data_IF_629148024964
#
_entry.id   IF_629148024964
#
_cell.length_a   1.000
_cell.length_b   1.000
_cell.length_c   1.000
_cell.angle_alpha   90.00
_cell.angle_beta   90.00
_cell.angle_gamma   90.00
#
_symmetry.space_group_name_H-M   'P 1'
#
loop_
_entity.id
_entity.type
_entity.pdbx_description
1 polymer ?
#
# COMPACT_ATOMS: atom_id res chain seq x y z
N UNK A 1 11.39 -4.75 7.24
CA UNK A 1 11.51 -4.07 6.07
C UNK A 1 12.87 -4.95 5.80
N UNK A 2 12.71 -5.55 4.57
CA UNK A 2 13.92 -6.37 3.74
C UNK A 2 14.33 -5.22 2.41
N UNK A 3 15.31 -5.65 2.26
CA UNK A 3 15.64 -4.80 0.69
C UNK A 3 17.08 -6.01 0.77
N UNK A 4 16.49 -6.41 -0.98
CA UNK A 4 17.54 -7.10 -1.50
C UNK A 4 18.00 -6.08 -2.82
N UNK A 5 19.45 -6.11 -3.15
CA UNK A 5 19.65 -5.12 -4.34
C UNK A 5 20.07 -6.44 -5.50
N UNK A 6 19.44 -6.30 -6.86
CA UNK A 6 19.77 -6.59 -8.36
C UNK A 6 20.48 -5.71 -8.69
N UNK A 7 21.15 -6.03 -10.15
CA UNK A 7 21.46 -5.51 -10.76
C UNK A 7 21.34 -3.90 -10.92
N UNK A 8 20.14 -3.87 -11.82
CA UNK A 8 19.27 -2.64 -12.04
C UNK A 8 18.41 -1.65 -11.17
N UNK A 9 18.37 -2.26 -10.17
CA UNK A 9 17.22 -1.58 -8.85
C UNK A 9 17.38 -2.31 -7.52
N UNK A 10 16.62 -1.69 -6.56
CA UNK A 10 16.60 -2.09 -5.26
C UNK A 10 15.12 -2.76 -5.37
N UNK A 11 14.85 -4.24 -4.85
CA UNK A 11 13.64 -4.41 -4.06
C UNK A 11 13.32 -4.40 -2.50
N UNK A 12 12.87 -3.52 -2.17
CA UNK A 12 12.19 -3.11 -0.66
C UNK A 12 10.94 -4.31 -0.67
N UNK A 13 10.68 -5.16 0.00
CA UNK A 13 9.42 -5.58 1.29
C UNK A 13 9.30 -5.13 2.07
N UNK A 14 7.91 -4.43 2.79
CA UNK A 14 7.37 -4.30 3.84
C UNK A 14 6.37 -4.53 4.30
N UNK A 15 6.36 -4.86 5.43
CA UNK A 15 5.26 -4.82 6.79
C UNK A 15 5.51 -3.62 7.30
N UNK A 16 3.94 -2.60 7.11
CA UNK A 16 4.08 -1.61 7.62
C UNK A 16 3.05 -1.85 8.43
N UNK A 17 3.20 -0.81 9.98
CA UNK A 17 2.71 -1.40 10.89
C UNK A 17 1.55 -0.82 10.74
N UNK A 18 0.32 -1.57 11.56
CA UNK A 18 -1.04 -0.85 11.48
C UNK A 18 -1.17 -0.21 12.46
N UNK A 19 -2.15 0.87 12.62
CA UNK A 19 -2.26 2.11 13.50
C UNK A 19 -3.19 1.53 14.62
N UNK A 20 -3.96 0.27 14.46
CA UNK A 20 -4.41 -0.22 15.59
C UNK A 20 -5.99 0.56 15.76
N UNK A 21 -6.66 -0.29 16.96
CA UNK A 21 -7.88 0.50 16.66
C UNK A 21 -8.06 1.54 17.94
N UNK A 22 -9.46 1.90 18.03
CA UNK A 22 -9.31 3.55 18.54
C UNK A 22 -8.82 2.96 19.76
N UNK A 23 -8.30 4.22 20.20
CA UNK A 23 -8.16 4.77 21.58
C UNK A 23 -9.34 5.26 22.92
N UNK A 24 -9.28 5.42 23.53
CA UNK A 24 -10.53 5.85 24.61
C UNK A 24 -10.95 7.59 23.78
N UNK A 25 -9.77 8.23 23.10
CA UNK A 25 -10.40 9.26 22.33
C UNK A 25 -10.62 9.27 21.02
N UNK A 26 -11.39 7.93 20.87
CA UNK A 26 -11.70 7.26 19.42
C UNK A 26 -10.82 7.95 18.11
N UNK A 27 -9.11 7.86 18.71
CA UNK A 27 -8.62 7.72 17.30
C UNK A 27 -7.35 6.43 17.53
N UNK A 28 -7.05 6.20 16.17
CA UNK A 28 -5.97 5.17 16.56
C UNK A 28 -4.60 4.85 17.36
N UNK A 29 -4.31 4.00 17.71
CA UNK A 29 -3.73 4.06 19.06
C UNK A 29 -2.42 4.26 18.37
N UNK A 30 -1.94 3.87 17.70
CA UNK A 30 -0.34 4.13 16.75
C UNK A 30 -0.25 5.05 16.04
N UNK A 31 -1.11 5.78 15.51
CA UNK A 31 -1.10 6.62 14.53
C UNK A 31 -0.34 7.71 14.40
N UNK A 32 0.24 8.35 15.95
CA UNK A 32 1.12 8.97 15.29
C UNK A 32 2.74 8.50 14.90
N UNK A 33 3.09 7.55 15.73
CA UNK A 33 4.10 6.68 15.51
C UNK A 33 4.12 5.97 13.79
N UNK A 34 2.72 5.96 13.37
CA UNK A 34 2.85 5.46 12.10
C UNK A 34 3.17 6.36 11.25
N UNK A 35 2.46 7.51 11.34
CA UNK A 35 2.74 8.90 10.33
C UNK A 35 3.32 9.61 10.59
N UNK A 36 4.04 9.76 12.17
CA UNK A 36 4.96 10.97 12.06
C UNK A 36 6.79 10.08 11.90
N UNK A 37 6.83 8.61 12.41
CA UNK A 37 8.20 8.42 12.70
C UNK A 37 8.12 7.65 11.32
N UNK A 38 7.41 6.01 11.30
CA UNK A 38 7.62 5.21 10.32
C UNK A 38 7.57 5.60 9.28
N UNK A 39 6.32 6.01 8.73
CA UNK A 39 6.29 6.43 7.02
C UNK A 39 7.17 7.56 6.71
N UNK A 40 7.54 8.45 7.53
CA UNK A 40 8.83 9.37 7.24
C UNK A 40 10.17 8.52 7.40
N UNK A 41 10.62 7.55 7.90
CA UNK A 41 11.72 6.98 8.10
C UNK A 41 11.65 5.90 6.74
N UNK A 42 10.66 5.10 6.69
CA UNK A 42 10.53 4.36 5.43
C UNK A 42 10.75 4.90 3.59
N UNK A 43 10.29 6.10 3.69
CA UNK A 43 10.44 6.89 2.70
C UNK A 43 11.83 7.86 2.61
N UNK A 44 12.12 8.01 3.63
CA UNK A 44 13.58 7.95 4.04
C UNK A 44 14.48 7.23 3.68
N UNK A 45 14.42 5.85 3.89
CA UNK A 45 14.94 4.65 3.27
C UNK A 45 14.96 3.95 1.81
N UNK A 46 13.86 4.69 1.32
CA UNK A 46 13.82 4.26 -0.12
C UNK A 46 14.16 5.08 -0.88
N UNK A 47 14.31 6.88 -0.36
CA UNK A 47 14.94 7.90 -1.32
C UNK A 47 16.86 7.42 -1.16
N UNK A 48 17.11 7.15 -0.33
CA UNK A 48 18.57 6.97 -0.07
C UNK A 48 18.71 5.80 -0.77
N UNK A 49 18.34 4.65 -0.64
CA UNK A 49 18.54 3.94 -2.02
C UNK A 49 18.30 4.34 -3.37
N UNK A 50 17.30 5.15 -3.27
CA UNK A 50 17.22 5.66 -4.78
C UNK A 50 18.15 6.79 -5.42
N UNK A 51 18.84 7.39 -4.56
CA UNK A 51 19.99 8.36 -4.80
C UNK A 51 21.19 7.24 -5.87
N UNK A 52 20.81 5.80 -5.31
CA UNK A 52 21.91 5.05 -6.16
C UNK A 52 21.51 4.32 -7.51
N UNK A 53 20.28 3.40 -6.90
CA UNK A 53 19.90 2.48 -8.30
C UNK A 53 17.82 3.23 -8.25
N UNK A 54 16.90 2.85 -8.98
CA UNK A 54 16.22 2.92 -8.79
C UNK A 54 15.23 2.17 -8.05
N UNK A 55 14.54 2.63 -6.92
CA UNK A 55 13.45 1.33 -6.00
C UNK A 55 12.00 0.96 -6.29
N UNK A 56 11.87 -0.65 -6.25
CA UNK A 56 10.78 -1.09 -5.77
C UNK A 56 10.63 -1.55 -4.64
N UNK A 57 9.22 -1.18 -4.08
CA UNK A 57 8.76 -1.49 -2.63
C UNK A 57 7.33 -1.98 -3.37
N UNK A 58 7.30 -2.98 -1.86
CA UNK A 58 6.03 -3.78 -2.49
C UNK A 58 5.26 -4.47 -0.83
N UNK A 59 4.62 -4.80 -0.62
CA UNK A 59 4.20 -5.03 0.59
C UNK A 59 2.77 -4.64 1.29
N UNK A 60 2.17 -5.03 3.00
CA UNK A 60 1.22 -4.59 2.91
C UNK A 60 1.44 -3.30 3.88
N UNK A 61 0.54 -2.05 2.99
CA UNK A 61 0.93 -0.66 3.52
C UNK A 61 0.21 -0.53 4.63
N UNK A 62 -0.41 -1.24 4.81
CA UNK A 62 -1.62 -1.18 6.05
C UNK A 62 -2.35 0.23 5.76
N UNK A 63 -2.74 0.80 4.48
CA UNK A 63 -3.47 2.08 4.06
C UNK A 63 -4.24 1.64 2.80
N UNK A 64 -5.47 2.13 2.55
CA UNK A 64 -6.42 2.37 1.43
C UNK A 64 -6.20 3.81 0.54
N UNK A 65 -5.55 4.28 -0.29
CA UNK A 65 -4.73 5.73 -0.62
C UNK A 65 -6.09 6.12 -0.81
N UNK A 66 -7.21 6.00 -1.58
CA UNK A 66 -8.50 6.52 -2.36
C UNK A 66 -9.37 5.90 -1.69
N UNK A 67 -10.75 7.04 -1.82
CA UNK A 67 -12.21 6.15 -1.65
C UNK A 67 -12.17 4.66 -2.81
N UNK A 68 -11.69 4.81 -3.52
CA UNK A 68 -11.79 3.85 -4.79
C UNK A 68 -11.25 2.80 -4.24
N UNK A 69 -9.90 2.73 -3.16
CA UNK A 69 -9.37 1.49 -2.60
C UNK A 69 -9.99 0.70 -1.39
N UNK A 70 -11.21 1.31 -1.13
CA UNK A 70 -11.91 0.67 -0.32
C UNK A 70 -13.30 0.40 -0.30
N UNK A 71 -13.89 -0.87 0.19
CA UNK A 71 -15.55 -0.69 0.40
C UNK A 71 -15.99 0.41 1.60
N UNK A 72 -17.35 1.10 1.35
CA UNK A 72 -17.72 1.68 2.22
C UNK A 72 -16.38 2.81 3.07
N UNK A 73 -15.98 3.83 1.78
CA UNK A 73 -15.16 4.82 2.34
C UNK A 73 -15.95 5.80 3.24
N UNK A 74 -16.88 5.89 3.77
CA UNK A 74 -17.39 7.20 4.57
C UNK A 74 -17.35 6.72 5.87
N UNK A 75 -17.85 5.26 6.16
CA UNK A 75 -17.75 5.10 7.82
C UNK A 75 -16.44 4.70 8.72
N UNK A 76 -15.27 4.98 6.87
CA UNK A 76 -14.14 3.88 7.98
C UNK A 76 -12.95 5.23 7.99
N UNK A 77 -13.16 6.43 7.61
CA UNK A 77 -12.61 7.84 6.87
C UNK A 77 -11.80 8.03 8.57
N UNK A 78 -12.05 7.40 9.54
CA UNK A 78 -11.39 7.65 11.43
C UNK A 78 -10.70 6.22 11.27
N UNK A 79 -11.19 5.15 10.62
CA UNK A 79 -10.36 3.80 10.84
C UNK A 79 -9.00 3.75 10.76
N UNK A 80 -8.34 2.91 11.14
CA UNK A 80 -6.84 2.58 11.02
C UNK A 80 -6.86 1.72 9.38
N UNK A 81 -5.65 2.37 8.56
CA UNK A 81 -5.54 2.20 7.18
C UNK A 81 -6.74 3.19 6.66
N UNK A 82 -7.08 3.89 6.76
CA UNK A 82 -7.78 4.93 5.94
C UNK A 82 -8.09 6.39 6.51
N UNK A 83 -7.40 6.81 7.89
CA UNK A 83 -7.30 7.82 8.15
C UNK A 83 -7.15 9.44 7.25
N UNK A 84 -6.95 10.51 7.51
CA UNK A 84 -6.55 10.79 6.24
C UNK A 84 -5.30 11.47 6.39
N UNK A 85 -4.59 11.29 7.84
CA UNK A 85 -3.24 11.15 7.75
C UNK A 85 -2.06 10.02 7.35
N UNK A 86 -3.25 9.04 7.39
CA UNK A 86 -2.30 8.06 6.76
C UNK A 86 -2.34 7.79 5.24
N UNK A 87 -3.44 8.32 4.28
CA UNK A 87 -3.39 8.75 3.17
C UNK A 87 -2.93 10.12 2.35
N UNK A 88 -2.13 10.73 3.66
CA UNK A 88 -1.48 11.74 2.96
C UNK A 88 -0.25 11.42 3.34
N UNK A 89 0.28 10.77 4.00
CA UNK A 89 1.96 9.70 4.24
C UNK A 89 1.69 9.09 2.89
N UNK A 90 1.09 8.69 2.18
CA UNK A 90 0.68 7.62 1.03
C UNK A 90 0.89 8.97 -0.04
N UNK A 91 0.19 9.62 -0.14
CA UNK A 91 0.33 11.24 -1.07
C UNK A 91 1.80 11.47 -1.22
N UNK A 92 2.56 11.91 -0.03
CA UNK A 92 3.88 12.18 0.22
C UNK A 92 4.82 11.03 -0.74
N UNK A 93 4.72 10.01 -0.48
CA UNK A 93 5.13 8.89 -1.32
C UNK A 93 5.37 9.16 -2.72
N UNK A 94 4.70 9.32 -2.86
CA UNK A 94 3.76 9.74 -4.60
C UNK A 94 4.44 10.55 -5.28
N UNK A 95 4.55 11.96 -4.26
CA UNK A 95 4.86 13.47 -4.79
C UNK A 95 6.47 13.35 -4.12
N UNK A 96 7.25 12.30 -3.80
CA UNK A 96 8.48 12.05 -3.50
C UNK A 96 8.86 10.80 -5.24
N UNK A 97 7.86 11.17 -5.66
CA UNK A 97 8.74 10.62 -6.85
C UNK A 97 8.38 8.80 -7.40
N UNK A 98 7.59 8.17 -6.29
CA UNK A 98 7.09 6.86 -6.46
C UNK A 98 6.05 6.98 -6.84
N UNK A 99 5.21 5.69 -7.78
CA UNK A 99 4.22 5.38 -8.64
C UNK A 99 3.42 4.06 -8.00
N UNK A 100 2.24 4.05 -7.70
CA UNK A 100 1.57 3.32 -7.74
C UNK A 100 1.27 2.30 -9.09
N UNK A 101 1.83 1.41 -9.18
CA UNK A 101 2.33 0.72 -10.45
C UNK A 101 0.48 0.36 -10.58
N UNK A 102 -0.29 -0.32 -10.02
CA UNK A 102 -1.75 -0.41 -9.90
C UNK A 102 -2.47 0.64 -10.35
N UNK A 103 -2.19 1.60 -10.03
CA UNK A 103 -3.32 3.32 -10.16
C UNK A 103 -2.79 3.96 -11.73
N UNK A 104 -1.36 3.58 -12.04
CA UNK A 104 -1.08 3.98 -13.13
C UNK A 104 -1.68 3.23 -14.41
N UNK A 105 -1.80 1.55 -14.43
CA UNK A 105 -2.19 1.16 -15.17
C UNK A 105 -3.89 1.13 -15.28
N UNK A 106 -4.41 1.25 -14.03
CA UNK A 106 -6.09 1.16 -13.74
C UNK A 106 -6.52 2.07 -13.04
N UNK A 107 -6.55 3.51 -13.60
CA UNK A 107 -6.78 4.38 -12.30
C UNK A 107 -8.42 4.96 -11.84
N UNK A 108 -9.14 4.02 -12.57
CA UNK A 108 -10.55 4.33 -12.71
C UNK A 108 -11.22 2.51 -11.78
N UNK A 109 -10.44 1.15 -12.25
CA UNK A 109 -10.90 0.28 -11.44
C UNK A 109 -11.22 -0.06 -10.03
N UNK A 110 -12.45 -0.41 -10.24
CA UNK A 110 -13.47 -0.22 -8.79
C UNK A 110 -13.14 -1.60 -8.13
N UNK A 111 -13.47 -2.08 -7.07
CA UNK A 111 -13.67 -3.13 -6.19
C UNK A 111 -12.21 -4.43 -6.42
N UNK A 112 -11.14 -3.47 -6.39
CA UNK A 112 -10.04 -4.05 -6.78
C UNK A 112 -9.04 -4.20 -5.52
N UNK A 113 -9.82 -4.92 -4.46
CA UNK A 113 -9.13 -5.35 -2.82
C UNK A 113 -7.98 -6.74 -3.02
N UNK A 114 -7.33 -6.12 -2.25
CA UNK A 114 -6.07 -7.45 -1.42
C UNK A 114 -6.19 -8.00 -0.24
N UNK A 115 -7.29 -7.28 0.72
CA UNK A 115 -7.52 -7.97 2.02
C UNK A 115 -8.95 -8.04 2.04
N UNK A 116 -9.36 -8.56 3.09
CA UNK A 116 -10.47 -8.49 3.45
C UNK A 116 -10.76 -9.58 4.58
N UNK A 117 -11.77 -8.71 5.74
CA UNK A 117 -11.72 -9.64 6.77
C UNK A 117 -12.05 -10.88 7.13
N UNK A 118 -12.21 -11.63 7.88
CA UNK A 118 -12.36 -12.97 8.16
C UNK A 118 -13.82 -12.88 8.68
N UNK A 119 -14.49 -11.65 8.98
CA UNK A 119 -15.51 -11.40 9.80
C UNK A 119 -16.65 -11.57 8.63
N UNK A 120 -17.83 -11.94 9.17
CA UNK A 120 -19.50 -12.01 8.03
C UNK A 120 -18.91 -11.97 6.53
N UNK A 121 -18.21 -13.41 6.38
CA UNK A 121 -18.04 -13.72 5.05
C UNK A 121 -17.54 -12.61 3.81
N UNK A 122 -16.47 -11.76 4.77
CA UNK A 122 -16.29 -10.23 3.82
C UNK A 122 -15.48 -10.68 2.05
N UNK A 123 -14.98 -11.95 2.24
CA UNK A 123 -14.40 -11.67 1.21
C UNK A 123 -15.12 -12.22 -0.07
N UNK A 124 -15.94 -13.42 0.10
CA UNK A 124 -16.93 -13.87 -1.09
C UNK A 124 -18.27 -12.85 -1.13
N UNK A 125 -18.44 -11.94 -0.16
CA UNK A 125 -18.96 -10.28 -0.69
C UNK A 125 -18.20 -9.24 -1.12
N UNK A 126 -17.18 -9.58 -1.37
CA UNK A 126 -15.89 -8.74 -2.14
C UNK A 126 -16.24 -7.05 -1.10
N UNK A 127 -16.44 -7.78 0.28
CA UNK A 127 -16.21 -5.81 1.01
C UNK A 127 -14.67 -6.17 1.39
N UNK A 128 -14.23 -5.38 0.74
CA UNK A 128 -12.44 -5.62 1.00
C UNK A 128 -11.66 -4.26 0.70
N UNK A 129 -10.51 -4.37 0.95
CA UNK A 129 -9.41 -2.65 1.09
C UNK A 129 -8.17 -3.52 0.15
N UNK A 130 -7.79 -2.57 -0.92
CA UNK A 130 -6.50 -2.64 -1.28
C UNK A 130 -5.07 -2.31 -0.24
N UNK A 131 -4.91 -3.58 0.42
CA UNK A 131 -3.74 -2.74 1.30
C UNK A 131 -2.33 -3.27 0.89
N UNK A 132 -2.26 -3.94 -0.02
CA UNK A 132 -1.21 -4.10 -0.79
C UNK A 132 -0.72 -3.99 -1.85
N UNK A 133 0.78 -2.87 -1.98
CA UNK A 133 1.28 -2.49 -2.83
C UNK A 133 2.46 -2.87 -3.87
N UNK A 134 2.49 -2.70 -4.75
CA UNK A 134 3.92 -2.41 -5.87
C UNK A 134 4.08 -0.83 -6.13
N UNK A 135 5.15 0.08 -5.63
CA UNK A 135 5.52 1.11 -5.58
C UNK A 135 6.90 1.12 -6.35
N UNK A 136 7.03 1.64 -7.30
CA UNK A 136 8.39 1.84 -8.14
C UNK A 136 8.71 3.52 -8.59
N UNK A 137 10.23 3.24 -8.28
CA UNK A 137 10.67 5.25 -8.74
C UNK A 137 10.13 4.95 -9.66
N UNK A 138 9.99 6.49 -10.50
CA UNK A 138 9.31 7.23 -12.26
C UNK A 138 10.51 6.53 -13.15
N UNK A 139 11.59 6.44 -12.63
CA UNK A 139 12.22 6.32 -13.95
C UNK A 139 12.30 4.24 -14.00
N UNK A 140 11.56 3.84 -13.12
CA UNK A 140 10.84 2.39 -13.47
C UNK A 140 9.10 2.36 -14.51
N UNK A 141 8.93 3.56 -14.08
CA UNK A 141 7.39 3.25 -14.23
C UNK A 141 7.06 3.08 -15.64
N UNK A 142 8.10 3.57 -17.04
CA UNK A 142 7.77 3.09 -18.63
C UNK A 142 8.21 1.53 -18.82
N UNK A 143 8.66 0.96 -18.04
CA UNK A 143 8.73 -0.56 -17.79
C UNK A 143 7.98 -1.59 -17.45
N UNK A 144 6.54 -0.86 -16.70
CA UNK A 144 5.51 -1.33 -15.79
C UNK A 144 4.57 -1.85 -17.28
N UNK A 145 4.71 -3.07 -17.17
CA UNK A 145 3.72 -3.97 -17.96
C UNK A 145 2.49 -4.65 -17.97
N UNK A 146 2.48 -4.59 -16.57
CA UNK A 146 0.99 -5.53 -15.81
C UNK A 146 1.63 -5.01 -14.10
N UNK A 147 0.52 -4.88 -13.35
CA UNK A 147 0.39 -4.87 -12.63
C UNK A 147 -1.02 -5.56 -11.37
N UNK A 148 -1.22 -7.25 -10.97
CA UNK A 148 -1.87 -7.57 -10.76
C UNK A 148 -2.40 -7.87 -9.49
N UNK A 149 -3.38 -8.33 -8.96
CA UNK A 149 -4.23 -8.29 -8.00
C UNK A 149 -4.76 -9.68 -7.98
N UNK A 150 -4.08 -10.73 -7.46
CA UNK A 150 -4.54 -12.06 -7.34
C UNK A 150 -5.82 -12.42 -6.68
N UNK A 151 -7.10 -12.21 -6.49
CA UNK A 151 -8.00 -12.13 -5.49
C UNK A 151 -8.82 -13.53 -5.60
N UNK A 152 -8.49 -14.51 -6.76
CA UNK A 152 -9.09 -15.66 -6.72
C UNK A 152 -7.87 -16.65 -5.75
N UNK A 153 -6.65 -16.51 -5.70
CA UNK A 153 -5.79 -17.27 -4.61
C UNK A 153 -6.15 -17.23 -3.31
N UNK A 154 -6.37 -18.15 -2.89
CA UNK A 154 -7.08 -18.52 -1.34
C UNK A 154 -6.02 -18.58 -0.55
N UNK A 155 -6.12 -18.70 0.94
CA UNK A 155 -5.46 -19.53 2.05
C UNK A 155 -4.88 -18.45 2.66
N UNK A 156 -5.01 -17.01 3.19
CA UNK A 156 -4.77 -15.51 3.85
C UNK A 156 -6.29 -15.14 3.39
N UNK A 157 -6.03 -14.14 4.11
CA UNK A 157 -7.13 -12.61 4.49
C UNK A 157 -6.46 -11.66 3.23
N UNK A 158 -5.38 -11.78 3.03
CA UNK A 158 -5.11 -11.01 2.07
C UNK A 158 -4.51 -12.01 0.56
N UNK A 159 -4.66 -11.62 -0.72
CA UNK A 159 -4.33 -12.10 -1.80
C UNK A 159 -3.38 -11.84 -2.22
N UNK A 160 -1.94 -12.37 -2.80
CA UNK A 160 -0.82 -12.19 -3.49
C UNK A 160 -1.47 -10.77 -4.49
N UNK A 161 -0.33 -10.31 -4.71
CA UNK A 161 -0.25 -9.12 -5.75
C UNK A 161 1.13 -9.72 -6.50
N UNK A 162 1.32 -8.89 -8.20
CA UNK A 162 2.07 -9.05 -8.59
C UNK A 162 2.89 -7.53 -9.71
N UNK A 163 3.80 -7.53 -9.76
CA UNK A 163 4.20 -6.66 -11.11
C UNK A 163 5.33 -6.83 -12.22
N UNK A 164 4.93 -6.83 -13.36
CA UNK A 164 4.88 -7.50 -14.77
C UNK A 164 6.17 -6.36 -15.01
N UNK A 165 7.23 -6.77 -14.99
CA UNK A 165 8.36 -5.30 -15.48
C UNK A 165 8.62 -5.93 -17.58
N UNK A 166 8.97 -5.09 -18.12
CA UNK A 166 9.78 -5.61 -19.59
C UNK A 166 11.59 -5.70 -19.12
#
# INVERSE_FOLDING_TARGET
VITAEFEDFFLVTVYTPNAQNHDENKRPKRLDYRTKEWDVDFLAHCKALEATKPVIFCGDLNVAHQEIDLTNPKPNRKNAGFTIEERARFDAILEAGFVDSFRQLYPDATERYSWWSYRAAARSRNIGWRLDYFCVSQALSPQIQDALILDQVLGSDHCPIALILR
#
